data_IF_552965191363
#
_entry.id   IF_552965191363
#
_cell.length_a   1.000
_cell.length_b   1.000
_cell.length_c   1.000
_cell.angle_alpha   90.00
_cell.angle_beta   90.00
_cell.angle_gamma   90.00
#
_symmetry.space_group_name_H-M   'P 1'
#
loop_
_entity.id
_entity.type
_entity.pdbx_description
1 polymer ?
#
# COMPACT_ATOMS: atom_id res chain seq x y z
N UNK A 1 11.12 -5.48 -12.37
CA UNK A 1 10.20 -5.69 -13.31
C UNK A 1 9.35 -4.74 -13.30
N UNK A 2 8.86 -4.13 -12.12
CA UNK A 2 7.65 -2.93 -12.27
C UNK A 2 7.84 -1.67 -11.98
N UNK A 3 9.70 -1.18 -12.46
CA UNK A 3 9.70 -0.14 -12.54
C UNK A 3 10.27 0.53 -14.14
N UNK A 4 9.70 -0.55 -14.90
CA UNK A 4 9.98 -0.30 -16.26
C UNK A 4 8.71 0.23 -16.97
N UNK A 5 7.30 0.13 -16.26
CA UNK A 5 6.50 1.05 -17.14
C UNK A 5 6.63 2.62 -16.63
N UNK A 6 6.29 3.19 -17.95
CA UNK A 6 6.27 4.54 -17.72
C UNK A 6 5.44 5.24 -16.65
N UNK A 7 3.52 4.24 -16.60
CA UNK A 7 2.84 4.87 -15.70
C UNK A 7 3.29 5.10 -14.64
N UNK A 8 3.93 3.89 -14.14
CA UNK A 8 3.89 3.37 -12.77
C UNK A 8 5.41 4.51 -12.54
N UNK A 9 6.38 4.93 -13.34
CA UNK A 9 7.34 5.75 -13.03
C UNK A 9 6.97 7.23 -12.75
N UNK A 10 5.93 7.34 -13.53
CA UNK A 10 4.84 8.60 -13.60
C UNK A 10 4.76 9.08 -11.60
N UNK A 11 3.61 8.04 -11.52
CA UNK A 11 3.12 8.27 -10.13
C UNK A 11 4.31 8.25 -9.52
N UNK A 12 5.46 6.94 -9.26
CA UNK A 12 6.49 6.86 -8.65
C UNK A 12 6.97 8.33 -8.17
N UNK A 13 7.43 9.02 -9.28
CA UNK A 13 7.63 10.80 -8.95
C UNK A 13 6.76 11.24 -8.76
N UNK A 14 5.89 11.46 -8.91
CA UNK A 14 4.41 12.35 -8.24
C UNK A 14 4.24 11.73 -6.28
N UNK A 15 3.96 10.71 -6.16
CA UNK A 15 4.01 10.45 -5.11
C UNK A 15 5.45 10.99 -4.34
N UNK A 16 6.94 10.74 -4.34
CA UNK A 16 7.94 10.83 -3.80
C UNK A 16 8.13 12.79 -3.61
N UNK A 17 7.55 13.01 -4.40
CA UNK A 17 7.52 14.70 -4.32
C UNK A 17 6.39 15.41 -3.78
N UNK A 18 5.35 14.59 -3.35
CA UNK A 18 4.63 14.69 -2.53
C UNK A 18 4.38 14.47 -0.94
N UNK A 19 5.55 13.59 -0.76
CA UNK A 19 5.98 12.79 0.76
C UNK A 19 6.72 13.91 0.66
N UNK A 20 7.94 14.28 0.24
CA UNK A 20 9.00 15.88 0.34
C UNK A 20 7.95 16.55 0.47
N UNK A 21 7.04 16.93 0.44
CA UNK A 21 6.24 18.42 0.61
C UNK A 21 5.90 18.14 2.28
N UNK A 22 5.78 17.16 3.00
CA UNK A 22 4.88 16.95 4.11
C UNK A 22 6.59 16.88 5.36
N UNK A 23 5.53 17.89 6.28
CA UNK A 23 6.76 17.35 7.62
C UNK A 23 6.95 16.60 8.05
N UNK A 24 6.92 15.27 7.66
CA UNK A 24 7.43 13.94 8.19
C UNK A 24 8.63 13.37 7.39
N UNK A 25 8.70 13.88 6.10
CA UNK A 25 9.79 13.27 5.67
C UNK A 25 10.86 12.80 6.34
N UNK A 26 11.43 14.22 7.12
CA UNK A 26 12.82 14.22 7.48
C UNK A 26 12.85 12.67 8.57
N UNK A 27 12.03 12.43 9.02
CA UNK A 27 11.61 11.37 9.87
C UNK A 27 11.79 9.64 9.16
N UNK A 28 10.75 10.17 8.09
CA UNK A 28 10.71 8.68 6.83
C UNK A 28 12.05 8.53 6.64
N UNK A 29 13.05 9.66 6.28
CA UNK A 29 14.37 9.81 5.56
C UNK A 29 15.06 8.43 6.81
N UNK A 30 14.70 8.72 8.21
CA UNK A 30 15.60 7.81 9.05
C UNK A 30 15.24 6.60 9.38
N UNK A 31 13.81 6.25 8.75
CA UNK A 31 13.78 4.83 8.29
C UNK A 31 14.47 3.83 7.75
N UNK A 32 15.18 2.54 7.95
CA UNK A 32 16.21 1.84 7.13
C UNK A 32 15.36 1.59 6.22
N UNK A 33 15.82 1.35 4.96
CA UNK A 33 15.58 0.37 3.65
C UNK A 33 15.55 -0.62 4.09
N UNK A 34 14.75 -1.49 3.15
CA UNK A 34 13.71 -2.77 3.24
C UNK A 34 14.68 -3.22 4.55
N UNK A 35 13.16 -3.03 5.95
CA UNK A 35 13.65 -3.26 6.97
C UNK A 35 13.44 -4.93 7.10
N UNK A 36 14.17 -6.16 8.46
CA UNK A 36 13.56 -7.00 8.54
C UNK A 36 12.07 -7.29 8.78
N UNK A 37 11.78 -5.87 9.55
CA UNK A 37 10.07 -6.01 10.09
C UNK A 37 9.90 -4.96 10.23
N UNK A 38 8.91 -4.51 10.06
CA UNK A 38 8.15 -3.48 10.05
C UNK A 38 8.43 -2.17 11.08
N UNK A 39 8.79 -1.30 10.67
CA UNK A 39 9.55 -0.03 11.56
C UNK A 39 8.39 1.17 10.73
N UNK A 40 8.19 2.33 11.88
CA UNK A 40 7.39 3.41 11.78
C UNK A 40 7.97 4.57 12.22
N UNK A 41 7.29 5.53 11.75
CA UNK A 41 7.88 7.36 11.87
C UNK A 41 7.68 7.29 13.06
N UNK A 42 6.59 6.58 14.15
CA UNK A 42 6.75 6.64 15.68
C UNK A 42 7.97 5.85 15.94
N UNK A 43 9.17 5.16 15.64
CA UNK A 43 9.98 4.78 16.58
C UNK A 43 11.05 5.58 16.27
N UNK A 44 11.50 6.25 15.38
CA UNK A 44 12.11 7.29 15.07
C UNK A 44 12.13 8.86 15.62
N UNK A 45 10.51 9.10 16.02
CA UNK A 45 10.06 10.48 16.02
C UNK A 45 10.20 10.69 17.84
N UNK A 46 10.81 11.61 18.29
CA UNK A 46 10.74 12.39 19.70
C UNK A 46 9.86 11.95 20.60
N UNK A 47 8.42 11.83 20.06
CA UNK A 47 7.16 12.01 20.32
C UNK A 47 6.24 10.33 20.10
N UNK A 48 6.73 10.27 19.78
CA UNK A 48 6.32 8.68 19.63
C UNK A 48 4.86 8.40 19.30
N UNK A 49 5.08 9.34 17.87
CA UNK A 49 3.39 9.60 16.96
C UNK A 49 2.90 7.91 16.63
N UNK A 50 1.37 7.82 17.30
CA UNK A 50 0.44 6.48 16.98
C UNK A 50 -0.02 6.64 15.59
N UNK A 51 0.03 7.41 15.28
CA UNK A 51 -0.40 7.80 13.57
C UNK A 51 1.01 7.06 12.48
N UNK A 52 1.06 6.13 12.10
CA UNK A 52 2.20 5.46 11.87
C UNK A 52 2.01 5.07 10.33
N UNK A 53 2.73 6.24 9.61
CA UNK A 53 3.39 6.37 8.18
C UNK A 53 4.45 4.69 8.46
N UNK A 54 4.57 3.92 8.11
CA UNK A 54 5.51 2.21 8.23
C UNK A 54 6.31 2.12 7.06
N UNK A 55 7.28 1.90 6.84
CA UNK A 55 7.93 0.84 5.94
C UNK A 55 7.59 -0.49 5.69
N UNK A 56 6.88 -0.82 4.76
CA UNK A 56 6.55 -2.14 4.59
C UNK A 56 8.07 -3.33 4.05
N UNK A 57 8.31 -4.21 4.90
CA UNK A 57 9.55 -5.05 4.52
C UNK A 57 9.14 -6.06 3.39
N UNK A 58 10.11 -6.57 2.44
CA UNK A 58 9.93 -7.49 1.22
C UNK A 58 9.20 -8.52 1.84
N UNK A 59 9.53 -9.20 3.04
CA UNK A 59 9.70 -10.83 3.33
C UNK A 59 8.70 -10.73 4.09
N UNK A 60 7.49 -9.84 4.46
CA UNK A 60 6.66 -9.90 5.08
C UNK A 60 5.24 -9.43 4.78
N UNK A 61 3.81 -10.26 4.75
CA UNK A 61 2.63 -9.39 4.11
C UNK A 61 2.57 -7.83 4.55
N UNK A 62 2.05 -7.21 3.41
CA UNK A 62 1.72 -5.92 4.02
C UNK A 62 0.60 -5.60 4.77
N UNK A 63 0.45 -4.52 6.04
CA UNK A 63 -0.74 -4.57 6.95
C UNK A 63 -1.91 -4.33 5.93
N UNK A 64 -2.79 -3.97 6.55
CA UNK A 64 -4.50 -4.11 5.35
C UNK A 64 -4.11 -2.36 4.67
N UNK A 65 -4.42 -2.46 3.68
CA UNK A 65 -4.53 -0.97 2.67
C UNK A 65 -5.56 -0.81 3.03
N UNK A 66 -5.34 0.69 3.88
CA UNK A 66 -6.66 1.27 4.13
C UNK A 66 -6.82 2.48 2.90
N UNK A 67 -7.92 2.84 2.38
CA UNK A 67 -8.67 3.70 1.63
C UNK A 67 -7.60 5.44 1.88
N UNK A 68 -7.77 5.78 3.38
CA UNK A 68 -7.36 6.86 4.04
C UNK A 68 -5.36 6.65 4.21
N UNK A 69 -5.25 5.53 4.15
CA UNK A 69 -3.77 4.81 4.21
C UNK A 69 -2.87 5.24 3.01
N UNK A 70 -3.88 5.06 1.98
CA UNK A 70 -2.84 5.02 0.85
C UNK A 70 -3.22 6.29 -0.10
N UNK A 71 -3.81 7.27 0.61
CA UNK A 71 -4.14 8.45 0.06
C UNK A 71 -2.70 9.45 0.15
N UNK A 72 -2.21 9.98 -0.89
CA UNK A 72 -1.20 11.14 -0.74
C UNK A 72 -0.94 11.67 0.30
N UNK A 73 -1.72 12.41 0.79
CA UNK A 73 -1.80 13.32 2.18
C UNK A 73 -1.98 12.31 3.36
N UNK A 74 -1.83 11.32 3.76
CA UNK A 74 -1.46 10.31 4.58
C UNK A 74 -0.09 9.55 4.50
N UNK A 75 -0.36 8.49 3.64
CA UNK A 75 1.21 7.74 3.15
C UNK A 75 1.42 6.45 4.83
N UNK A 76 0.08 5.83 5.01
CA UNK A 76 0.38 4.75 5.84
C UNK A 76 1.48 3.76 5.76
N UNK A 77 1.48 3.65 4.26
CA UNK A 77 2.49 2.52 3.77
C UNK A 77 3.44 3.05 2.88
N UNK A 78 5.01 2.85 3.46
CA UNK A 78 6.15 3.46 2.46
C UNK A 78 6.84 2.36 1.86
N UNK A 79 6.96 2.52 0.40
CA UNK A 79 7.64 1.06 -0.54
C UNK A 79 9.12 0.78 0.35
N UNK A 80 9.58 -0.77 0.65
CA UNK A 80 10.15 -0.67 0.77
C UNK A 80 11.64 -0.39 0.84
N UNK A 81 11.97 0.35 -0.10
CA UNK A 81 13.35 1.15 -0.49
C UNK A 81 12.95 2.29 -0.78
N UNK A 82 12.05 2.79 -1.34
CA UNK A 82 11.62 4.35 -1.48
C UNK A 82 11.09 5.11 -0.79
N UNK A 83 11.73 6.40 -0.83
CA UNK A 83 10.27 7.10 0.59
C UNK A 83 9.54 8.17 -0.59
N UNK A 84 8.55 6.97 -0.49
CA UNK A 84 7.04 6.99 -1.63
C UNK A 84 6.36 6.22 -0.53
N UNK A 85 4.56 6.66 -1.22
CA UNK A 85 3.90 5.27 -0.96
C UNK A 85 3.69 4.52 -1.87
N UNK A 86 3.05 3.48 -2.26
CA UNK A 86 2.81 2.29 -2.84
C UNK A 86 1.84 3.15 -4.09
N UNK A 87 2.08 2.87 -5.64
CA UNK A 87 1.86 3.48 -6.64
C UNK A 87 0.61 2.41 -6.76
N UNK A 88 -0.31 3.14 -7.72
CA UNK A 88 -1.61 1.97 -7.60
C UNK A 88 -1.51 0.65 -8.74
N UNK A 89 -0.36 0.64 -9.42
CA UNK A 89 -0.59 -0.93 -10.01
C UNK A 89 0.29 -1.58 -8.34
N UNK A 90 1.54 -1.02 -7.54
CA UNK A 90 1.74 -1.93 -6.59
C UNK A 90 0.75 -1.90 -5.49
N UNK A 91 -0.09 -0.86 -5.15
CA UNK A 91 -1.39 -1.50 -4.52
C UNK A 91 -2.26 -2.49 -4.82
N UNK A 92 -2.27 -2.42 -6.08
CA UNK A 92 -3.35 -3.37 -7.21
C UNK A 92 -2.47 -4.86 -6.95
N UNK A 93 -1.32 -4.73 -6.97
CA UNK A 93 -0.86 -6.18 -6.64
C UNK A 93 -0.94 -6.75 -5.63
N UNK A 94 -0.24 -6.28 -4.65
CA UNK A 94 -0.70 -5.94 -3.20
C UNK A 94 -1.63 -7.05 -3.17
N UNK A 95 -3.17 -6.36 -3.87
CA UNK A 95 -4.49 -7.10 -3.51
C UNK A 95 -4.76 -7.80 -4.42
N UNK A 96 -3.87 -8.04 -4.57
CA UNK A 96 -4.09 -9.87 -6.04
C UNK A 96 -4.83 -9.49 -7.12
N UNK A 97 -5.30 -8.22 -7.58
CA UNK A 97 -5.89 -7.80 -8.82
C UNK A 97 -5.21 -8.09 -10.04
N UNK A 98 -5.51 -8.65 -11.33
CA UNK A 98 -4.74 -8.96 -12.56
C UNK A 98 -3.86 -8.00 -12.67
N UNK A 99 -3.09 -7.76 -13.89
CA UNK A 99 -2.29 -6.51 -14.72
C UNK A 99 -2.67 -6.08 -15.27
N UNK A 100 -3.50 -6.54 -15.75
CA UNK A 100 -4.83 -6.07 -17.29
C UNK A 100 -5.97 -5.26 -16.45
N UNK A 101 -5.91 -5.05 -15.07
CA UNK A 101 -7.11 -4.32 -14.41
C UNK A 101 -7.46 -3.22 -14.58
N UNK A 102 -7.84 -2.26 -14.72
CA UNK A 102 -8.07 -0.90 -14.34
C UNK A 102 -8.78 -0.24 -14.28
N UNK A 103 -7.97 0.94 -13.58
CA UNK A 103 -8.74 1.71 -12.44
C UNK A 103 -8.85 3.40 -12.96
N UNK A 104 -9.75 3.75 -13.01
CA UNK A 104 -10.52 5.06 -14.04
C UNK A 104 -10.34 6.30 -12.92
N UNK A 105 -9.64 7.66 -13.02
CA UNK A 105 -9.50 8.50 -12.02
C UNK A 105 -8.56 9.21 -11.82
N UNK A 106 -8.53 9.98 -10.45
CA UNK A 106 -7.16 10.31 -10.18
C UNK A 106 -6.55 9.64 -9.62
N UNK A 107 -4.75 9.97 -9.18
CA UNK A 107 -4.30 9.29 -8.59
C UNK A 107 -4.71 8.91 -6.93
N UNK A 108 -5.40 9.77 -6.11
CA UNK A 108 -5.97 9.49 -4.99
C UNK A 108 -7.41 8.66 -5.26
N UNK A 109 -8.10 9.01 -6.03
CA UNK A 109 -9.54 8.20 -6.55
C UNK A 109 -9.29 6.40 -6.28
N UNK A 110 -7.96 6.37 -7.56
CA UNK A 110 -7.42 4.88 -7.26
C UNK A 110 -7.11 4.01 -6.44
N UNK A 111 -6.23 4.98 -5.87
CA UNK A 111 -5.79 4.89 -4.43
C UNK A 111 -7.22 4.22 -3.16
N UNK A 112 -7.72 5.03 -3.40
CA UNK A 112 -9.29 4.93 -2.29
C UNK A 112 -9.81 4.26 -2.47
N UNK A 113 -10.40 3.65 -4.01
CA UNK A 113 -10.80 2.46 -4.34
C UNK A 113 -10.21 1.41 -4.18
N UNK A 114 -9.00 1.32 -3.95
CA UNK A 114 -7.77 -0.23 -3.65
C UNK A 114 -8.07 -0.18 -2.30
N UNK A 115 -7.86 0.91 -1.66
CA UNK A 115 -8.14 0.83 0.17
C UNK A 115 -9.78 0.28 0.51
N UNK A 116 -10.93 0.61 -0.22
CA UNK A 116 -12.07 -0.01 -0.22
C UNK A 116 -12.66 -1.35 -0.41
N UNK A 117 -11.59 -1.96 -1.30
CA UNK A 117 -12.17 -3.42 -2.38
C UNK A 117 -11.75 -4.44 -0.97
N UNK A 118 -12.21 -5.37 -1.10
CA UNK A 118 -11.82 -6.86 -0.29
C UNK A 118 -11.16 -7.59 -0.95
N UNK A 119 -9.72 -8.14 -0.82
CA UNK A 119 -8.86 -8.66 -1.94
C UNK A 119 -9.67 -9.70 -2.49
N UNK A 120 -9.37 -9.99 -4.02
CA UNK A 120 -10.51 -10.86 -4.93
C UNK A 120 -9.81 -12.22 -4.48
N UNK A 121 -8.50 -12.55 -4.03
CA UNK A 121 -7.97 -14.13 -3.69
C UNK A 121 -8.79 -14.76 -2.49
N UNK A 122 -9.23 -13.27 -1.34
CA UNK A 122 -9.30 -13.66 0.47
C UNK A 122 -11.19 -14.11 -0.02
N UNK A 123 -11.69 -13.23 -1.07
CA UNK A 123 -13.06 -13.66 -1.40
C UNK A 123 -13.12 -14.89 -1.80
N UNK A 124 -12.24 -15.19 -2.80
CA UNK A 124 -12.63 -16.49 -3.92
C UNK A 124 -12.60 -17.28 -2.29
N UNK A 125 -11.45 -17.49 -1.80
CA UNK A 125 -11.18 -18.72 -0.72
C UNK A 125 -12.34 -18.37 0.38
N UNK A 126 -13.17 -17.30 0.85
CA UNK A 126 -14.20 -17.44 1.65
C UNK A 126 -15.34 -18.05 0.97
N UNK A 127 -15.63 -17.53 -0.18
CA UNK A 127 -16.75 -17.82 -0.86
C UNK A 127 -16.92 -19.48 -1.36
N UNK A 128 -15.54 -20.36 -1.89
CA UNK A 128 -15.56 -21.80 -1.99
C UNK A 128 -15.57 -22.33 -0.74
N UNK A 129 -15.08 -21.70 0.53
CA UNK A 129 -15.49 -22.60 1.49
C UNK A 129 -16.64 -22.86 2.04
N UNK A 130 -17.42 -21.34 1.92
CA UNK A 130 -19.44 -21.37 2.47
C UNK A 130 -19.83 -22.27 0.74
N UNK A 131 -19.43 -22.25 0.11
CA UNK A 131 -20.24 -23.44 -0.75
C UNK A 131 -19.78 -24.53 -0.50
N UNK A 132 -18.80 -25.02 -0.46
CA UNK A 132 -18.08 -26.26 0.27
C UNK A 132 -18.48 -27.04 1.23
N UNK A 133 -18.95 -26.07 2.11
CA UNK A 133 -19.16 -26.56 3.30
C UNK A 133 -20.47 -26.76 4.17
N UNK A 134 -21.69 -25.45 3.54
CA UNK A 134 -22.87 -24.61 3.65
C UNK A 134 -23.58 -25.11 2.33
N UNK A 135 -23.17 -24.47 1.00
CA UNK A 135 -24.21 -24.64 0.64
C UNK A 135 -24.41 -26.02 -0.81
N UNK A 136 -23.20 -26.41 -0.68
CA UNK A 136 -23.79 -27.96 -1.63
C UNK A 136 -24.32 -29.12 -0.30
N UNK A 137 -24.23 -28.46 0.75
CA UNK A 137 -25.16 -29.99 1.36
C UNK A 137 -26.67 -29.86 1.67
N UNK A 138 -26.90 -28.54 1.12
CA UNK A 138 -28.30 -28.05 0.88
C UNK A 138 -28.75 -28.86 -0.52
#
# INVERSE_FOLDING_TARGET
>A
YLLKDKKNMDESRILENVLKSQSKYDLVKKLPKNPIAYQSVGDVSPNGSLFQTRRVPWDEPSHCLLEKGLETTFFSHLHPELDRGFTTYEAMRIMGLPKNYELVGTLDEKLGMIGLMVAPPQMFHISKTIYENILKLL
#
